data_IF_438392742334
#
_entry.id   IF_438392742334
#
_cell.length_a   1.000
_cell.length_b   1.000
_cell.length_c   1.000
_cell.angle_alpha   90.00
_cell.angle_beta   90.00
_cell.angle_gamma   90.00
#
_symmetry.space_group_name_H-M   'P 1'
#
loop_
_entity.id
_entity.type
_entity.pdbx_description
1 polymer ?
#
# COMPACT_ATOMS: atom_id res chain seq x y z
N UNK A 1 -11.71 17.29 -2.69
CA UNK A 1 -13.00 15.73 -2.55
C UNK A 1 -13.09 16.18 -0.83
N UNK A 2 -14.68 15.61 -0.30
CA UNK A 2 -14.96 15.51 0.96
C UNK A 2 -14.48 13.79 1.35
N UNK A 3 -14.31 13.73 2.46
CA UNK A 3 -13.46 12.23 2.82
C UNK A 3 -14.43 11.20 2.41
N UNK A 4 -15.90 11.30 3.02
CA UNK A 4 -17.07 10.33 2.94
C UNK A 4 -16.94 9.97 1.13
N UNK A 5 -17.03 11.15 0.23
CA UNK A 5 -17.01 10.79 -1.11
C UNK A 5 -15.92 10.07 -1.19
N UNK A 6 -14.71 10.34 -0.70
CA UNK A 6 -13.62 9.46 -1.32
C UNK A 6 -13.40 8.42 -0.95
N UNK A 7 -14.13 7.96 0.09
CA UNK A 7 -14.52 6.71 0.84
C UNK A 7 -15.29 5.96 0.04
N UNK A 8 -16.31 6.33 -0.76
CA UNK A 8 -17.60 6.02 -1.45
C UNK A 8 -16.86 5.75 -2.70
N UNK A 9 -15.79 6.22 -3.29
CA UNK A 9 -15.22 6.32 -4.62
C UNK A 9 -13.93 4.81 -4.34
N UNK A 10 -13.68 4.67 -3.02
CA UNK A 10 -12.30 3.50 -3.12
C UNK A 10 -13.17 2.61 -2.75
N UNK A 11 -15.05 2.37 -1.86
CA UNK A 11 -15.11 1.32 -2.20
C UNK A 11 -15.36 0.72 -3.49
N UNK A 12 -16.00 1.38 -4.27
CA UNK A 12 -16.20 0.70 -5.68
C UNK A 12 -15.22 0.44 -6.54
N UNK A 13 -13.99 1.40 -6.59
CA UNK A 13 -12.45 1.07 -7.39
C UNK A 13 -11.94 -0.15 -6.68
N UNK A 14 -11.88 -0.32 -4.81
CA UNK A 14 -11.01 -0.96 -3.99
C UNK A 14 -11.56 -2.75 -4.87
N UNK A 15 -12.87 -2.69 -5.29
CA UNK A 15 -13.67 -3.96 -5.73
C UNK A 15 -12.92 -4.31 -7.54
N UNK A 16 -12.97 -3.34 -7.89
CA UNK A 16 -12.56 -3.81 -9.47
C UNK A 16 -11.21 -3.95 -9.31
N UNK A 17 -10.30 -3.51 -8.38
CA UNK A 17 -8.81 -3.26 -8.50
C UNK A 17 -8.20 -4.69 -7.89
N UNK A 18 -9.19 -5.44 -6.75
CA UNK A 18 -9.05 -6.42 -5.93
C UNK A 18 -9.01 -8.00 -6.75
N UNK A 19 -10.32 -7.41 -7.57
CA UNK A 19 -10.65 -9.18 -8.53
C UNK A 19 -9.75 -8.63 -9.82
N UNK A 20 -9.47 -7.86 -10.46
CA UNK A 20 -9.37 -7.84 -11.92
C UNK A 20 -8.23 -8.97 -12.31
N UNK A 21 -7.35 -9.70 -11.74
CA UNK A 21 -6.87 -10.92 -12.09
C UNK A 21 -7.10 -11.98 -11.75
N UNK A 22 -8.05 -11.91 -11.20
CA UNK A 22 -9.74 -13.27 -10.52
C UNK A 22 -9.94 -13.78 -11.72
N UNK A 23 -10.71 -14.95 -11.92
CA UNK A 23 -11.85 -15.66 -12.95
C UNK A 23 -13.02 -14.92 -12.94
N UNK A 24 -13.54 -15.35 -13.86
CA UNK A 24 -14.92 -14.61 -13.78
C UNK A 24 -16.26 -14.78 -12.34
N UNK A 25 -15.50 -16.29 -12.00
CA UNK A 25 -16.58 -16.55 -11.45
C UNK A 25 -16.28 -16.20 -9.62
N UNK A 26 -15.10 -15.52 -9.65
CA UNK A 26 -14.61 -14.96 -8.41
C UNK A 26 -14.77 -13.53 -8.31
N UNK A 27 -15.32 -12.96 -9.16
CA UNK A 27 -15.52 -11.72 -9.66
C UNK A 27 -17.29 -11.30 -8.48
N UNK A 28 -17.12 -10.94 -7.64
CA UNK A 28 -18.94 -10.55 -6.80
C UNK A 28 -18.20 -9.43 -5.99
N UNK A 29 -19.58 -8.91 -5.79
CA UNK A 29 -19.95 -7.64 -4.85
C UNK A 29 -19.13 -8.07 -3.34
N UNK A 30 -18.78 -6.98 -2.69
CA UNK A 30 -18.09 -7.45 -1.28
C UNK A 30 -19.52 -6.71 -0.61
N UNK A 31 -19.45 -7.93 0.39
CA UNK A 31 -20.70 -7.74 1.74
C UNK A 31 -20.01 -6.75 2.68
N UNK A 32 -21.45 -6.54 3.16
CA UNK A 32 -21.66 -5.31 3.99
C UNK A 32 -19.97 -5.09 5.63
N UNK A 33 -19.95 -6.62 5.56
CA UNK A 33 -18.54 -6.92 6.69
C UNK A 33 -17.35 -6.02 5.71
N UNK A 34 -16.85 -6.61 4.76
CA UNK A 34 -16.10 -6.17 4.05
C UNK A 34 -15.72 -4.79 3.57
N UNK A 35 -16.76 -4.35 3.23
CA UNK A 35 -17.36 -2.84 2.80
C UNK A 35 -16.99 -1.82 4.11
N UNK A 36 -17.26 -2.67 5.67
CA UNK A 36 -16.57 -1.81 6.88
C UNK A 36 -15.08 -2.11 6.51
N UNK A 37 -14.56 -2.95 6.97
CA UNK A 37 -13.32 -3.37 6.81
C UNK A 37 -12.23 -2.38 6.29
N UNK A 38 -12.72 -2.26 4.43
CA UNK A 38 -12.34 -1.55 3.44
C UNK A 38 -12.27 0.04 3.92
N UNK A 39 -13.77 0.53 4.43
CA UNK A 39 -13.50 1.98 4.79
C UNK A 39 -12.60 2.15 6.60
N UNK A 40 -12.35 1.59 6.96
CA UNK A 40 -12.17 1.49 8.22
C UNK A 40 -10.07 1.57 8.03
N UNK A 41 -9.74 0.62 6.98
CA UNK A 41 -8.47 0.54 6.47
C UNK A 41 -7.98 1.67 5.46
N UNK A 42 -9.16 2.08 4.94
CA UNK A 42 -8.47 3.84 3.94
C UNK A 42 -9.01 4.56 5.17
N UNK A 43 -9.32 4.60 6.44
CA UNK A 43 -9.52 5.91 7.28
C UNK A 43 -8.15 5.65 7.44
N UNK A 44 -7.80 4.23 8.27
CA UNK A 44 -6.07 4.53 8.77
C UNK A 44 -4.93 5.22 7.87
N UNK A 45 -5.27 4.82 6.50
CA UNK A 45 -4.51 5.01 5.52
C UNK A 45 -4.17 6.31 5.24
N UNK A 46 -5.80 6.74 5.14
CA UNK A 46 -5.54 8.56 5.29
C UNK A 46 -5.36 9.28 6.27
N UNK A 47 -5.41 8.73 7.50
CA UNK A 47 -4.61 9.50 8.64
C UNK A 47 -3.01 9.32 8.45
N UNK A 48 -2.95 8.21 8.44
CA UNK A 48 -1.26 7.89 8.17
C UNK A 48 -0.59 8.38 7.38
N UNK A 49 -1.27 8.99 5.98
CA UNK A 49 -0.69 9.76 5.31
C UNK A 49 -0.96 11.23 5.49
N UNK A 50 -1.68 11.44 6.24
CA UNK A 50 -1.81 13.23 6.79
C UNK A 50 -0.62 13.65 7.69
N UNK A 51 -0.26 12.67 8.77
CA UNK A 51 0.36 12.74 9.65
C UNK A 51 2.17 12.69 9.37
N UNK A 52 2.14 11.45 8.56
CA UNK A 52 3.40 10.93 7.93
C UNK A 52 4.02 10.71 6.89
N UNK A 53 3.30 11.14 5.62
CA UNK A 53 3.45 11.57 4.66
C UNK A 53 3.70 13.13 3.83
N UNK A 54 3.02 14.02 4.54
CA UNK A 54 2.40 15.09 4.56
C UNK A 54 4.27 15.87 4.54
N UNK A 55 4.56 17.00 3.54
CA UNK A 55 5.65 17.70 3.59
C UNK A 55 6.70 17.29 4.19
N UNK A 56 7.67 17.91 4.62
CA UNK A 56 9.00 17.59 4.74
C UNK A 56 9.25 16.77 5.87
N UNK A 57 8.68 15.97 6.75
CA UNK A 57 8.76 15.47 8.23
C UNK A 57 8.62 14.43 7.42
N UNK A 58 8.73 13.44 6.94
CA UNK A 58 8.34 12.21 6.10
C UNK A 58 9.72 10.86 6.55
N UNK A 59 10.30 11.92 7.72
CA UNK A 59 11.74 10.70 8.34
C UNK A 59 11.46 9.78 9.76
N UNK A 60 10.42 10.36 10.39
CA UNK A 60 10.61 9.55 11.18
C UNK A 60 9.29 8.13 11.36
N UNK A 61 10.34 7.13 11.26
CA UNK A 61 10.03 6.04 11.12
C UNK A 61 9.12 5.11 12.60
N UNK A 62 10.21 5.98 13.32
CA UNK A 62 9.86 5.58 14.78
C UNK A 62 8.51 5.80 15.26
N UNK A 63 7.93 7.14 14.93
CA UNK A 63 6.78 7.56 15.40
C UNK A 63 5.61 6.60 14.52
N UNK A 64 6.00 6.23 13.24
CA UNK A 64 5.21 5.88 12.66
C UNK A 64 4.64 4.28 13.03
N UNK A 65 5.95 3.60 13.55
CA UNK A 65 5.42 2.37 14.30
C UNK A 65 4.53 2.75 15.30
N UNK A 66 4.68 3.27 16.15
CA UNK A 66 3.85 4.15 17.23
C UNK A 66 2.64 4.20 16.71
N UNK A 67 2.30 5.01 15.86
CA UNK A 67 1.01 5.66 15.27
C UNK A 67 0.31 4.22 14.90
N UNK A 68 0.87 3.10 14.32
CA UNK A 68 -0.09 1.67 13.73
C UNK A 68 0.20 0.82 14.96
N UNK A 69 0.75 0.81 15.96
CA UNK A 69 0.60 0.02 17.12
C UNK A 69 -0.68 0.52 18.00
N UNK A 70 -1.57 1.32 17.45
CA UNK A 70 -2.95 1.47 18.07
C UNK A 70 -3.75 0.88 17.91
N UNK A 71 -3.68 -0.04 16.48
CA UNK A 71 -4.56 -0.56 15.79
C UNK A 71 -4.04 -2.68 15.79
N UNK A 72 -5.63 -2.85 15.90
CA UNK A 72 -5.27 -4.49 16.12
C UNK A 72 -4.50 -5.39 15.23
N UNK A 73 -4.25 -6.52 15.37
CA UNK A 73 -3.23 -7.46 14.59
C UNK A 73 -4.26 -7.56 13.23
N UNK A 74 -5.58 -7.98 13.41
CA UNK A 74 -6.72 -8.04 12.21
C UNK A 74 -7.10 -6.40 11.58
N UNK A 75 -6.84 -5.32 12.36
CA UNK A 75 -7.15 -4.22 11.64
C UNK A 75 -5.45 -4.07 10.80
N UNK A 76 -4.35 -4.24 11.34
CA UNK A 76 -3.21 -4.09 10.45
C UNK A 76 -2.99 -4.92 9.55
N UNK A 77 -3.64 -6.01 9.22
CA UNK A 77 -3.94 -7.21 8.12
C UNK A 77 -4.47 -6.45 7.36
N UNK A 78 -5.76 -6.22 8.00
CA UNK A 78 -6.83 -5.20 6.83
C UNK A 78 -6.10 -4.52 5.91
N UNK A 79 -5.35 -3.26 6.84
CA UNK A 79 -4.14 -2.64 6.14
C UNK A 79 -3.19 -2.94 4.90
N UNK A 80 -2.73 -4.09 5.13
CA UNK A 80 -1.29 -4.63 4.70
C UNK A 80 -2.38 -4.95 3.43
N UNK A 81 -3.79 -5.86 3.48
CA UNK A 81 -4.80 -6.27 2.63
C UNK A 81 -5.08 -4.61 1.31
N UNK A 82 -5.45 -3.70 1.75
CA UNK A 82 -5.71 -2.93 1.20
C UNK A 82 -4.31 -2.43 0.45
N UNK A 83 -3.85 -2.31 1.16
CA UNK A 83 -1.86 -1.37 0.90
C UNK A 83 -1.72 -2.26 -0.46
N UNK A 84 -1.14 -3.67 -0.29
CA UNK A 84 -0.70 -4.51 -1.36
C UNK A 84 -1.50 -4.53 -2.81
N UNK A 85 -3.28 -4.36 -2.74
CA UNK A 85 -4.11 -4.52 -3.89
C UNK A 85 -3.74 -2.61 -4.13
N UNK A 86 -3.40 -1.95 -3.33
CA UNK A 86 -3.31 -0.23 -4.27
C UNK A 86 -2.07 -0.93 -5.25
N UNK A 87 -1.10 -1.00 -4.32
CA UNK A 87 0.58 -1.18 -4.63
C UNK A 87 0.43 -2.22 -6.22
N UNK A 88 -0.04 -2.83 -5.85
CA UNK A 88 -0.37 -3.76 -7.12
C UNK A 88 -1.11 -2.88 -8.58
N UNK A 89 -2.57 -2.64 -8.05
CA UNK A 89 -2.96 -1.06 -9.23
C UNK A 89 -2.21 -0.49 -9.22
N UNK A 90 -1.13 0.35 -8.46
CA UNK A 90 -0.06 1.44 -9.06
C UNK A 90 0.88 1.18 -9.91
N UNK A 91 1.31 -0.18 -9.45
CA UNK A 91 2.34 -0.52 -10.20
C UNK A 91 1.80 -0.96 -12.12
N UNK A 92 0.77 -1.64 -12.13
CA UNK A 92 0.03 -1.94 -12.95
C UNK A 92 -0.74 -1.01 -13.80
N UNK A 93 -1.25 -0.06 -13.08
CA UNK A 93 -1.96 0.84 -14.00
C UNK A 93 -1.27 2.41 -14.01
N UNK A 94 -0.11 2.58 -13.25
CA UNK A 94 0.22 4.47 -13.08
C UNK A 94 2.01 4.06 -13.48
N UNK A 95 2.66 3.04 -12.77
CA UNK A 95 4.31 2.85 -13.24
C UNK A 95 4.75 1.69 -13.44
N UNK A 96 3.88 0.85 -14.45
CA UNK A 96 4.26 -0.57 -14.92
C UNK A 96 6.25 -0.47 -15.13
N UNK A 97 6.56 -1.72 -14.43
CA UNK A 97 8.21 -1.82 -14.22
C UNK A 97 7.97 -2.14 -15.88
N UNK A 98 9.68 -1.67 -16.87
CA UNK A 98 10.00 -2.05 -18.21
C UNK A 98 9.67 -3.11 -18.59
N UNK A 99 10.08 -4.24 -17.27
CA UNK A 99 10.04 -5.71 -17.71
C UNK A 99 8.57 -6.03 -17.85
N UNK A 100 7.75 -5.44 -17.01
CA UNK A 100 5.77 -5.57 -17.29
C UNK A 100 5.47 -4.78 -18.77
N UNK A 101 6.10 -4.04 -18.96
CA UNK A 101 5.66 -3.26 -20.53
C UNK A 101 6.32 -4.35 -21.55
N UNK A 102 7.45 -4.45 -21.70
CA UNK A 102 8.06 -5.36 -22.44
C UNK A 102 7.46 -6.70 -23.04
N UNK A 103 7.07 -7.54 -21.74
CA UNK A 103 5.97 -8.67 -21.78
C UNK A 103 4.61 -8.66 -22.73
N UNK A 104 4.27 -7.06 -22.72
CA UNK A 104 3.10 -7.37 -23.20
C UNK A 104 3.52 -6.46 -24.69
N UNK A 105 4.96 -5.53 -24.75
CA UNK A 105 5.05 -5.12 -26.33
C UNK A 105 5.74 -5.81 -27.31
N UNK A 106 7.07 -6.67 -26.48
CA UNK A 106 7.74 -6.76 -27.10
C UNK A 106 9.50 -6.29 -27.54
N UNK A 107 8.96 -4.56 -28.00
CA UNK A 107 9.95 -3.62 -28.30
C UNK A 107 10.78 -3.41 -26.65
N UNK A 108 12.09 -3.06 -27.15
CA UNK A 108 12.77 -2.18 -26.26
C UNK A 108 12.37 -0.81 -25.94
N UNK A 109 11.88 -0.30 -26.97
CA UNK A 109 12.45 1.50 -27.07
C UNK A 109 11.02 1.14 -26.43
N UNK A 110 10.12 1.21 -27.12
CA UNK A 110 9.03 1.48 -26.70
C UNK A 110 8.35 1.27 -24.93
N UNK A 111 8.86 -0.26 -24.78
CA UNK A 111 9.05 -0.73 -23.12
C UNK A 111 9.13 0.49 -22.17
N UNK A 112 11.12 0.76 -22.97
CA UNK A 112 11.71 2.16 -21.79
C UNK A 112 10.56 3.67 -22.10
N UNK A 113 10.26 3.67 -23.10
CA UNK A 113 8.90 4.62 -22.95
C UNK A 113 7.61 4.56 -21.94
N UNK A 114 7.34 3.72 -21.81
CA UNK A 114 5.98 3.27 -21.27
C UNK A 114 6.18 3.27 -19.72
N UNK A 115 7.26 2.29 -19.60
CA UNK A 115 7.66 1.74 -18.20
C UNK A 115 8.65 2.25 -17.54
N UNK A 116 8.25 2.19 -16.44
CA UNK A 116 9.24 3.41 -15.62
C UNK A 116 10.19 2.52 -14.05
N UNK A 117 11.55 2.14 -14.72
CA UNK A 117 13.08 1.34 -14.48
C UNK A 117 12.91 -0.26 -14.85
N UNK A 118 13.85 -0.27 -14.20
CA UNK A 118 14.05 -1.69 -13.66
C UNK A 118 14.22 -2.69 -12.69
N UNK A 119 13.55 -3.54 -12.20
CA UNK A 119 14.02 -4.50 -11.13
C UNK A 119 13.55 -3.21 -9.63
N UNK A 120 14.89 -2.98 -8.96
CA UNK A 120 14.68 -2.11 -7.38
C UNK A 120 14.57 -1.09 -8.02
N UNK A 121 14.53 -0.58 -9.27
CA UNK A 121 14.38 0.67 -9.58
C UNK A 121 13.43 0.88 -9.75
N UNK A 122 11.98 0.34 -10.13
CA UNK A 122 10.87 0.60 -10.40
C UNK A 122 10.22 0.04 -8.73
N UNK A 123 10.84 -0.43 -8.27
CA UNK A 123 9.91 -0.87 -6.77
C UNK A 123 10.69 0.27 -5.96
N UNK A 124 11.82 1.57 -6.07
CA UNK A 124 11.65 2.43 -5.65
C UNK A 124 10.37 3.64 -6.18
N UNK A 125 10.38 3.42 -7.30
CA UNK A 125 9.61 4.26 -8.04
C UNK A 125 7.96 4.24 -7.73
N UNK A 126 7.94 2.88 -7.23
CA UNK A 126 6.47 2.64 -6.79
C UNK A 126 6.21 3.05 -5.48
N UNK A 127 7.40 2.75 -4.66
CA UNK A 127 7.12 3.27 -2.95
C UNK A 127 7.41 4.85 -2.86
N UNK A 128 7.54 5.65 -3.71
CA UNK A 128 7.51 7.32 -4.31
C UNK A 128 6.55 7.59 -4.21
N UNK A 129 5.51 6.85 -5.24
CA UNK A 129 4.26 6.83 -5.63
C UNK A 129 3.19 6.67 -5.07
N UNK A 130 3.33 5.40 -3.79
CA UNK A 130 2.63 5.07 -2.79
C UNK A 130 2.26 5.75 -1.69
N UNK A 131 3.24 6.79 -1.51
CA UNK A 131 3.39 7.54 -0.55
C UNK A 131 2.30 8.84 -0.57
N UNK A 132 1.72 8.69 -1.64
CA UNK A 132 0.47 9.59 -1.94
C UNK A 132 -0.76 9.43 -1.11
N UNK A 133 -1.38 10.27 -0.35
CA UNK A 133 -3.02 9.92 0.24
C UNK A 133 -3.56 9.17 -0.92
N UNK A 134 -4.73 9.03 -0.28
CA UNK A 134 -5.46 8.16 -0.79
C UNK A 134 -6.28 8.87 -1.62
N UNK A 135 -6.44 10.20 -1.29
CA UNK A 135 -7.68 10.91 -2.52
C UNK A 135 -6.31 10.96 -3.83
N UNK A 136 -5.26 11.46 -3.78
CA UNK A 136 -4.73 11.31 -4.83
C UNK A 136 -4.08 10.24 -5.60
N UNK A 137 -3.93 9.34 -5.20
CA UNK A 137 -3.96 7.85 -5.60
C UNK A 137 -4.98 7.67 -6.62
N UNK A 138 -6.07 7.84 -5.88
CA UNK A 138 -7.61 7.34 -6.29
C UNK A 138 -7.93 8.31 -7.72
N UNK A 139 -7.34 9.45 -7.49
CA UNK A 139 -7.37 10.92 -9.19
C UNK A 139 -6.62 9.71 -10.07
N UNK A 140 -5.08 9.65 -9.76
CA UNK A 140 -4.06 8.49 -10.65
C UNK A 140 -4.97 7.91 -11.44
N UNK A 141 -5.70 7.04 -10.46
CA UNK A 141 -6.36 5.81 -11.06
C UNK A 141 -7.20 5.63 -11.74
N UNK A 142 -7.69 6.69 -11.54
CA UNK A 142 -9.64 7.12 -12.19
C UNK A 142 -8.97 7.74 -13.72
N UNK A 143 -8.33 8.97 -13.67
CA UNK A 143 -7.76 9.94 -14.87
C UNK A 143 -6.53 10.19 -15.48
N UNK A 144 -6.05 8.65 -15.23
CA UNK A 144 -4.49 9.16 -15.57
C UNK A 144 -4.30 9.39 -16.96
N UNK A 145 -5.61 9.06 -17.55
CA UNK A 145 -5.45 9.02 -19.41
C UNK A 145 -5.70 10.67 -19.70
N UNK A 146 -6.25 11.38 -18.46
CA UNK A 146 -6.13 12.75 -18.72
C UNK A 146 -5.04 13.44 -18.79
N UNK A 147 -4.21 12.82 -17.57
CA UNK A 147 -2.32 13.30 -17.17
C UNK A 147 -1.78 13.40 -18.77
N UNK A 148 -1.65 12.04 -19.59
CA UNK A 148 -1.11 11.74 -20.54
C UNK A 148 0.15 11.03 -20.37
N UNK A 149 1.35 11.57 -21.18
CA UNK A 149 2.56 10.60 -20.76
C UNK A 149 3.21 10.87 -19.01
N UNK A 150 4.05 10.51 -19.08
CA UNK A 150 5.35 10.02 -17.90
C UNK A 150 5.46 11.59 -17.42
N UNK A 151 5.78 12.45 -18.09
CA UNK A 151 6.35 13.73 -17.67
C UNK A 151 5.15 14.46 -17.36
N UNK A 152 4.47 14.47 -17.78
CA UNK A 152 3.30 14.95 -17.59
C UNK A 152 2.45 14.70 -15.49
N UNK A 153 2.69 13.71 -15.42
CA UNK A 153 2.25 12.82 -14.41
C UNK A 153 3.08 13.12 -13.60
N UNK A 154 4.62 13.12 -13.79
CA UNK A 154 5.32 13.54 -12.62
C UNK A 154 5.45 15.15 -12.18
N UNK A 155 5.05 15.85 -13.58
CA UNK A 155 4.84 17.19 -13.26
C UNK A 155 3.80 17.44 -12.08
N UNK A 156 2.55 16.76 -12.48
CA UNK A 156 1.27 16.52 -11.82
C UNK A 156 1.73 16.10 -10.12
N UNK A 157 2.13 14.79 -9.86
CA UNK A 157 2.33 14.50 -8.55
C UNK A 157 3.82 15.53 -7.97
N UNK A 158 4.34 16.04 -8.70
CA UNK A 158 5.64 17.50 -7.66
C UNK A 158 4.71 18.69 -8.17
N UNK A 159 4.19 18.79 -8.65
CA UNK A 159 3.42 19.80 -8.13
C UNK A 159 2.06 19.75 -6.89
N UNK A 160 1.65 18.28 -6.94
CA UNK A 160 0.95 17.91 -5.18
C UNK A 160 1.82 17.67 -4.28
N UNK A 161 2.82 17.01 -4.70
CA UNK A 161 3.36 16.89 -3.25
C UNK A 161 5.06 17.15 -3.54
N UNK A 162 5.49 18.39 -3.68
CA UNK A 162 7.13 19.19 -3.91
C UNK A 162 7.94 18.13 -3.43
N UNK A 163 7.74 17.59 -2.10
CA UNK A 163 8.81 17.05 -1.68
C UNK A 163 8.65 15.13 -1.20
N UNK A 164 7.70 14.92 -2.36
CA UNK A 164 7.82 13.24 -2.26
C UNK A 164 8.78 12.44 -2.85
N UNK A 165 10.06 12.97 -3.76
CA UNK A 165 11.63 12.50 -3.64
C UNK A 165 12.15 12.61 -2.56
N UNK A 166 12.15 12.91 -1.68
CA UNK A 166 12.91 12.96 -0.61
C UNK A 166 12.97 11.83 1.05
N UNK A 167 11.54 10.97 0.29
CA UNK A 167 11.02 9.74 1.26
C UNK A 167 10.76 9.09 0.29
N UNK A 168 10.88 7.81 0.77
CA UNK A 168 10.13 6.47 0.06
C UNK A 168 8.43 6.75 0.98
N UNK A 169 7.64 5.56 0.69
CA UNK A 169 6.37 5.47 1.65
C UNK A 169 6.62 4.66 2.97
N UNK A 170 6.51 4.80 4.01
CA UNK A 170 6.70 4.19 4.85
C UNK A 170 5.74 3.32 5.70
N UNK A 171 4.50 3.51 5.28
CA UNK A 171 3.88 2.77 5.79
C UNK A 171 3.89 1.28 5.73
N UNK A 172 4.17 0.84 4.43
CA UNK A 172 4.18 -0.70 4.63
C UNK A 172 5.25 -1.04 5.10
N UNK A 173 6.57 -0.63 5.13
CA UNK A 173 7.60 -0.95 6.42
C UNK A 173 7.00 -0.82 7.68
N UNK A 174 5.89 -0.07 8.18
CA UNK A 174 5.41 0.48 9.92
C UNK A 174 4.55 -0.50 10.53
N UNK A 175 3.74 -1.39 8.87
CA UNK A 175 2.82 -2.61 8.98
C UNK A 175 3.68 -3.59 9.32
N UNK A 176 4.64 -3.76 8.64
CA UNK A 176 5.41 -4.94 8.90
C UNK A 176 6.12 -5.04 10.37
N UNK A 177 6.97 -3.87 10.19
CA UNK A 177 7.50 -3.48 11.87
C UNK A 177 6.11 -4.22 12.96
N UNK A 178 5.35 -3.56 13.28
CA UNK A 178 4.59 -3.96 14.50
C UNK A 178 4.12 -5.30 14.23
N UNK A 179 3.92 -6.08 12.62
CA UNK A 179 3.72 -7.41 12.26
C UNK A 179 4.58 -8.30 13.51
N UNK A 180 5.77 -7.92 12.81
CA UNK A 180 7.23 -8.49 13.43
C UNK A 180 7.54 -8.64 15.43
N UNK A 181 6.83 -7.59 15.60
CA UNK A 181 6.91 -7.15 16.82
C UNK A 181 6.22 -8.27 17.73
N UNK A 182 4.42 -8.25 17.09
CA UNK A 182 3.39 -9.25 17.88
C UNK A 182 4.09 -10.61 17.80
N UNK A 183 4.48 -11.20 16.20
CA UNK A 183 4.40 -12.60 16.46
C UNK A 183 5.84 -12.72 17.29
N UNK A 184 7.19 -11.85 17.67
CA UNK A 184 7.79 -12.43 18.50
C UNK A 184 7.40 -12.35 19.56
N UNK A 185 6.16 -11.04 20.11
CA UNK A 185 5.90 -11.88 21.61
C UNK A 185 5.09 -12.66 21.59
N UNK A 186 4.65 -13.32 20.88
CA UNK A 186 3.95 -14.46 20.94
C UNK A 186 4.33 -15.84 21.08
N UNK A 187 5.54 -15.64 20.47
CA UNK A 187 6.71 -17.04 20.20
C UNK A 187 5.90 -17.59 18.81
N UNK A 188 5.91 -17.09 18.05
CA UNK A 188 5.04 -17.60 16.99
C UNK A 188 6.21 -18.05 15.90
N UNK A 189 6.11 -19.29 15.43
CA UNK A 189 7.17 -19.83 14.41
C UNK A 189 6.78 -19.21 13.10
N UNK A 190 5.48 -18.93 12.69
CA UNK A 190 4.82 -18.74 11.80
C UNK A 190 3.56 -17.74 12.12
N UNK A 191 3.46 -16.52 11.15
CA UNK A 191 2.77 -15.72 11.29
C UNK A 191 1.32 -15.82 11.54
N UNK A 192 0.38 -14.90 11.96
CA UNK A 192 -0.82 -14.83 12.73
C UNK A 192 -1.95 -15.55 11.65
N UNK A 193 -1.63 -14.57 10.48
CA UNK A 193 -2.71 -14.90 9.38
C UNK A 193 -1.44 -15.42 8.25
N UNK A 194 -2.58 -16.58 7.58
CA UNK A 194 -1.94 -16.68 6.34
C UNK A 194 -1.89 -15.23 5.35
N UNK A 195 -0.51 -15.54 5.01
CA UNK A 195 0.00 -14.54 4.14
C UNK A 195 0.40 -15.47 2.26
N UNK A 196 -0.56 -16.18 1.94
CA UNK A 196 -0.12 -17.08 0.45
C UNK A 196 -1.09 -16.09 -0.18
N UNK A 197 -0.19 -15.60 -1.25
CA UNK A 197 -0.56 -14.75 -2.66
C UNK A 197 -1.21 -13.79 -2.13
N UNK A 198 -0.66 -12.44 -2.49
CA UNK A 198 -1.06 -10.62 -2.35
C UNK A 198 -1.38 -10.19 -3.66
N UNK A 199 -2.49 -9.93 -3.85
CA UNK A 199 -3.82 -10.01 -3.46
C UNK A 199 -4.04 -11.07 -3.99
N UNK A 200 -5.00 -11.38 -2.30
CA UNK A 200 -5.49 -12.81 -2.23
C UNK A 200 -7.13 -13.08 -2.94
N UNK A 201 -7.33 -14.08 -3.42
CA UNK A 201 -9.17 -14.28 -3.05
C UNK A 201 -9.71 -13.94 -2.26
N UNK A 202 -9.41 -13.76 -1.00
CA UNK A 202 -9.72 -14.62 0.33
C UNK A 202 -8.72 -13.47 1.02
N UNK A 203 -9.36 -13.23 2.97
CA UNK A 203 -8.75 -12.59 3.78
C UNK A 203 -8.42 -11.24 3.37
N UNK A 204 -7.63 -10.74 4.51
CA UNK A 204 -7.46 -9.18 5.07
C UNK A 204 -8.52 -9.09 4.94
N UNK A 205 -9.10 -8.06 4.16
CA UNK A 205 -10.18 -7.09 4.08
C UNK A 205 -11.24 -8.20 3.58
N UNK A 206 -11.22 -9.08 2.36
CA UNK A 206 -12.41 -10.05 2.62
C UNK A 206 -12.27 -11.46 3.73
N UNK A 207 -13.57 -11.96 3.50
CA UNK A 207 -13.99 -13.04 4.62
C UNK A 207 -12.92 -13.91 4.17
N UNK A 208 -11.99 -15.14 5.32
CA UNK A 208 -11.46 -16.16 4.93
C UNK A 208 -12.29 -17.08 4.59
N UNK A 209 -11.19 -17.73 3.89
CA UNK A 209 -12.02 -18.97 3.77
C UNK A 209 -12.23 -19.99 4.51
N UNK A 210 -11.61 -20.41 5.02
CA UNK A 210 -11.72 -21.63 6.07
C UNK A 210 -11.86 -20.23 7.44
N UNK A 211 -12.87 -21.16 8.78
CA UNK A 211 -13.26 -20.43 9.80
C UNK A 211 -12.55 -20.14 10.57
N UNK A 212 -11.60 -20.84 10.69
CA UNK A 212 -10.67 -20.48 11.70
C UNK A 212 -9.62 -19.13 11.20
N UNK A 213 -9.84 -18.84 10.25
CA UNK A 213 -9.53 -17.29 9.74
C UNK A 213 -10.09 -16.73 10.28
N UNK A 214 -11.41 -16.64 10.47
CA UNK A 214 -12.20 -15.73 11.33
C UNK A 214 -12.56 -15.83 12.76
N UNK A 215 -12.17 -16.65 12.71
CA UNK A 215 -11.75 -16.89 14.63
C UNK A 215 -10.85 -16.36 15.37
N UNK A 216 -9.41 -16.47 14.33
CA UNK A 216 -8.34 -15.47 14.07
C UNK A 216 -8.29 -13.83 14.51
N UNK A 217 -9.50 -13.86 13.39
CA UNK A 217 -9.60 -12.50 13.10
C UNK A 217 -10.15 -11.70 14.58
N UNK A 218 -11.45 -12.34 14.98
CA UNK A 218 -12.03 -12.34 16.65
C UNK A 218 -11.01 -12.21 17.85
N UNK A 219 -10.26 -12.97 17.61
CA UNK A 219 -8.97 -13.61 18.84
C UNK A 219 -8.11 -12.39 18.92
N UNK A 220 -7.69 -11.59 17.47
CA UNK A 220 -6.99 -10.99 16.90
C UNK A 220 -7.55 -9.36 17.43
N UNK A 221 -8.52 -9.63 17.12
CA UNK A 221 -9.38 -7.83 17.12
C UNK A 221 -9.47 -6.99 18.58
N UNK A 222 -8.70 -7.13 19.28
CA UNK A 222 -8.91 -6.40 20.35
C UNK A 222 -7.39 -6.08 21.03
N UNK A 223 -6.19 -6.59 20.27
CA UNK A 223 -4.57 -6.61 21.00
C UNK A 223 -4.08 -5.33 20.54
N UNK A 224 -4.98 -4.46 20.07
CA UNK A 224 -4.42 -2.87 19.34
C UNK A 224 -4.20 -2.04 20.87
N UNK A 225 -3.35 -1.35 20.84
CA UNK A 225 -2.84 0.02 21.91
C UNK A 225 -2.56 -0.67 23.35
N UNK A 226 -2.11 -2.06 23.34
CA UNK A 226 -1.69 -2.23 24.38
C UNK A 226 -0.01 -2.39 24.69
N UNK A 227 -0.10 -1.20 25.48
CA UNK A 227 1.33 -0.48 26.58
C UNK A 227 1.97 -1.72 27.02
N UNK A 228 2.15 -2.86 26.54
CA UNK A 228 3.27 -3.51 27.10
C UNK A 228 4.52 -2.93 27.46
N UNK A 229 5.15 -2.86 28.57
CA UNK A 229 6.00 -2.13 29.07
C UNK A 229 7.55 -3.02 27.69
N UNK A 230 7.11 -4.15 27.64
CA UNK A 230 8.01 -5.15 27.10
C UNK A 230 8.40 -4.71 24.99
N UNK A 231 7.66 -3.62 24.86
CA UNK A 231 8.26 -2.90 23.56
C UNK A 231 10.01 -2.54 23.54
N UNK A 232 10.64 -3.84 23.12
CA UNK A 232 12.08 -3.43 23.08
C UNK A 232 12.77 -3.12 21.83
N UNK A 233 13.55 -2.19 22.51
CA UNK A 233 14.68 -1.69 21.61
C UNK A 233 14.17 -1.72 20.23
N UNK A 234 13.39 -1.30 19.15
CA UNK A 234 13.65 -1.40 17.77
C UNK A 234 14.47 0.08 17.60
N UNK A 235 15.92 -0.66 18.08
CA UNK A 235 17.03 0.55 17.74
C UNK A 235 18.36 0.22 17.27
N UNK A 236 18.23 -1.18 16.39
CA UNK A 236 19.25 -1.24 15.72
C UNK A 236 19.38 -2.15 15.01
N UNK A 237 18.01 -2.91 14.51
CA UNK A 237 18.45 -3.67 13.12
C UNK A 237 17.77 -3.22 12.15
N UNK A 238 17.00 -2.19 11.48
CA UNK A 238 15.86 -1.78 11.04
C UNK A 238 15.85 -0.45 10.69
N UNK A 239 17.20 0.37 11.50
CA UNK A 239 17.63 1.27 11.01
C UNK A 239 18.25 1.48 9.56
N UNK A 240 17.63 1.11 8.36
CA UNK A 240 18.06 1.27 6.70
C UNK A 240 18.86 2.47 6.87
N UNK A 241 19.76 3.01 7.06
CA UNK A 241 20.42 4.05 6.65
C UNK A 241 19.85 4.77 5.60
N UNK A 242 19.85 5.75 5.07
CA UNK A 242 19.55 6.62 4.04
C UNK A 242 18.90 5.75 2.64
N UNK A 243 17.46 5.03 2.58
CA UNK A 243 16.47 4.64 1.89
C UNK A 243 16.55 5.94 0.56
N UNK A 244 17.31 5.96 -0.49
CA UNK A 244 17.26 6.94 -1.48
C UNK A 244 15.43 7.18 -2.25
N UNK A 245 14.75 7.80 -2.13
CA UNK A 245 13.67 7.79 -2.84
C UNK A 245 13.93 6.98 -4.27
N UNK A 246 12.83 6.55 -5.24
CA UNK A 246 13.55 6.41 -6.22
C UNK A 246 13.02 7.67 -6.80
N UNK A 247 13.97 8.13 -7.64
CA UNK A 247 13.69 9.42 -8.61
C UNK A 247 12.49 9.38 -9.74
N UNK A 248 11.44 10.00 -10.06
CA UNK A 248 10.42 10.16 -10.72
C UNK A 248 10.97 10.73 -12.18
N UNK A 249 12.47 9.91 -13.14
CA UNK A 249 13.05 10.12 -13.86
C UNK A 249 11.72 10.27 -15.58
N UNK A 250 11.14 11.03 -16.16
CA UNK A 250 10.65 11.38 -17.51
C UNK A 250 12.04 11.32 -18.20
N UNK A 251 12.44 10.26 -18.77
CA UNK A 251 13.43 10.33 -19.58
C UNK A 251 12.59 10.34 -20.82
N UNK A 252 12.79 11.72 -21.75
CA UNK A 252 12.88 11.73 -22.91
C UNK A 252 13.94 10.59 -23.84
N UNK A 253 13.24 9.91 -24.69
CA UNK A 253 13.86 9.80 -25.75
C UNK A 253 13.46 10.55 -26.74
N UNK A 254 14.14 11.00 -27.19
CA UNK A 254 14.66 12.45 -28.17
C UNK A 254 13.90 11.98 -29.37
#
# INVERSE_FOLDING_TARGET
>A
MNFCRLVKLWEGEFQRLRFYECQAEHHRLLTDRELLRVRRAIYIWHWFARVHHSGRQARNIIGTVYFLRRFSTTELHELWDLYGTVSAAVNREICPSVEMVMEVVGDKAQAENIGWGYGAENALILKTIMRLGPGDLMRLLRERWRLGGKASLVRWVRTKEPWIEDSIEVMGMAILGVKFERENMMGLEKGVFPVEGFPGRFGGVLDHEMVEGEELRVLHGGDGGRESGMYGRIGEGFMIEGVRAGRLVARWSG
#
